data_IF_968337082102
#
_entry.id   IF_968337082102
#
_cell.length_a   1.000
_cell.length_b   1.000
_cell.length_c   1.000
_cell.angle_alpha   90.00
_cell.angle_beta   90.00
_cell.angle_gamma   90.00
#
_symmetry.space_group_name_H-M   'P 1'
#
loop_
_entity.id
_entity.type
_entity.pdbx_description
1 polymer ?
#
# COMPACT_ATOMS: atom_id res chain seq x y z
N UNK A 1 -5.72 17.30 15.10
CA UNK A 1 -4.86 15.90 15.54
C UNK A 1 -4.96 15.68 13.93
N UNK A 2 -3.60 15.11 12.83
CA UNK A 2 -3.69 14.35 12.25
C UNK A 2 -2.86 13.25 12.12
N UNK A 3 -2.98 12.44 12.70
CA UNK A 3 -2.62 11.06 12.86
C UNK A 3 -1.34 10.71 11.71
N UNK A 4 -0.49 11.21 11.05
CA UNK A 4 0.59 10.90 10.21
C UNK A 4 1.20 9.56 10.56
N UNK A 5 0.76 8.56 9.73
CA UNK A 5 1.54 7.49 9.34
C UNK A 5 3.28 7.80 9.44
N UNK A 6 3.87 8.00 10.55
CA UNK A 6 5.35 8.96 10.40
C UNK A 6 6.19 7.00 10.32
N UNK A 7 6.72 7.25 9.34
CA UNK A 7 7.55 6.04 8.65
C UNK A 7 7.46 5.88 7.21
N UNK A 8 8.65 5.09 6.77
CA UNK A 8 9.05 4.81 5.69
C UNK A 8 7.70 4.12 4.93
N UNK A 9 7.02 4.77 4.00
CA UNK A 9 6.20 4.38 3.20
C UNK A 9 6.22 4.26 1.65
N UNK A 10 5.90 3.21 0.63
CA UNK A 10 6.06 3.83 -0.53
C UNK A 10 4.49 3.39 -1.21
N UNK A 11 4.80 4.31 -2.14
CA UNK A 11 3.11 4.71 -2.68
C UNK A 11 2.87 4.58 -3.94
N UNK A 12 2.14 3.62 -4.67
CA UNK A 12 2.50 3.05 -6.47
C UNK A 12 2.97 1.87 -6.32
N UNK A 13 2.36 1.16 -7.68
CA UNK A 13 2.61 -0.27 -7.99
C UNK A 13 4.12 -0.30 -7.95
N UNK A 14 4.84 0.36 -8.75
CA UNK A 14 6.44 0.00 -9.09
C UNK A 14 7.15 0.31 -7.99
N UNK A 15 6.82 1.37 -6.77
CA UNK A 15 7.36 1.64 -5.38
C UNK A 15 6.95 0.08 -4.76
N UNK A 16 6.41 -0.25 -4.63
CA UNK A 16 5.57 -1.28 -3.43
C UNK A 16 5.79 -2.63 -4.51
N UNK A 17 6.20 -2.90 -5.78
CA UNK A 17 6.98 -4.20 -5.95
C UNK A 17 8.47 -4.07 -5.37
N UNK A 18 8.81 -3.10 -5.64
CA UNK A 18 10.31 -3.12 -4.97
C UNK A 18 10.39 -3.25 -3.56
N UNK A 19 9.43 -2.54 -2.71
CA UNK A 19 9.42 -2.86 -1.45
C UNK A 19 9.23 -3.81 -0.91
N UNK A 20 8.67 -4.84 -1.76
CA UNK A 20 7.98 -6.16 -1.47
C UNK A 20 9.57 -7.11 -1.74
N UNK A 21 9.94 -7.15 -2.74
CA UNK A 21 10.95 -7.41 -3.44
C UNK A 21 12.02 -7.67 -2.27
N UNK A 22 12.21 -6.51 -1.66
CA UNK A 22 13.45 -5.67 -0.73
C UNK A 22 12.91 -6.72 0.48
N UNK A 23 11.79 -7.67 0.59
CA UNK A 23 11.13 -7.90 2.00
C UNK A 23 11.36 -6.56 3.54
N UNK A 24 11.18 -5.43 3.10
CA UNK A 24 10.98 -4.05 4.04
C UNK A 24 9.46 -3.98 4.15
N UNK A 25 8.71 -4.42 3.74
CA UNK A 25 7.39 -3.86 3.77
C UNK A 25 6.73 -5.11 4.89
N UNK A 26 5.75 -4.23 5.41
CA UNK A 26 5.21 -4.79 6.57
C UNK A 26 4.28 -4.79 6.60
N UNK A 27 2.96 -4.25 5.51
CA UNK A 27 1.57 -4.13 5.36
C UNK A 27 1.16 -3.61 4.17
N UNK A 28 0.51 -4.46 3.51
CA UNK A 28 -0.31 -3.66 2.09
C UNK A 28 -1.36 -2.79 2.48
N UNK A 29 -1.27 -1.50 1.59
CA UNK A 29 -2.56 -1.21 1.50
C UNK A 29 -3.53 -1.20 0.23
N UNK A 30 -4.17 -1.36 -0.36
CA UNK A 30 -5.07 -1.64 -1.19
C UNK A 30 -6.20 -1.17 -1.34
N UNK A 31 -6.81 0.19 -2.49
CA UNK A 31 -8.22 1.14 -2.08
C UNK A 31 -9.03 -0.50 -3.13
N UNK A 32 -10.32 -0.39 -2.60
CA UNK A 32 -11.41 -1.04 -3.49
C UNK A 32 -12.03 -0.65 -5.02
N UNK A 33 -11.22 0.71 -4.71
CA UNK A 33 -11.28 1.79 -6.24
C UNK A 33 -10.29 1.56 -7.51
N UNK A 34 -9.34 1.08 -6.58
CA UNK A 34 -7.94 0.57 -7.62
C UNK A 34 -8.19 -0.34 -8.38
N UNK A 35 -7.46 -0.75 -9.80
CA UNK A 35 -7.56 -1.49 -10.51
C UNK A 35 -7.40 -3.00 -10.11
N UNK A 36 -8.35 -3.49 -10.42
CA UNK A 36 -8.32 -5.11 -10.03
C UNK A 36 -6.86 -6.16 -10.69
N UNK A 37 -6.77 -5.50 -11.88
CA UNK A 37 -5.23 -6.06 -12.85
C UNK A 37 -3.67 -5.40 -11.93
N UNK A 38 -4.02 -4.38 -11.21
CA UNK A 38 -2.74 -4.01 -10.54
C UNK A 38 -3.15 -4.74 -9.16
N UNK A 39 -4.10 -4.58 -8.85
CA UNK A 39 -4.07 -5.44 -7.53
C UNK A 39 -3.76 -6.96 -7.29
N UNK A 40 -4.49 -7.30 -8.08
CA UNK A 40 -4.32 -9.17 -8.22
C UNK A 40 -2.44 -9.48 -7.83
N UNK A 41 -1.37 -9.23 -9.25
CA UNK A 41 0.10 -9.23 -8.98
C UNK A 41 0.51 -8.93 -7.57
N UNK A 42 -0.02 -7.71 -7.08
CA UNK A 42 0.20 -7.18 -5.50
C UNK A 42 -0.39 -8.26 -4.45
N UNK A 43 -1.35 -8.83 -4.53
CA UNK A 43 -2.18 -9.53 -3.41
C UNK A 43 -1.07 -11.14 -3.55
N UNK A 44 -0.88 -11.41 -4.65
CA UNK A 44 -0.18 -12.51 -4.87
C UNK A 44 1.31 -12.47 -4.33
N UNK A 45 2.04 -11.51 -4.50
CA UNK A 45 3.53 -11.03 -4.04
C UNK A 45 3.52 -10.76 -2.30
N UNK A 46 2.47 -10.60 -1.75
CA UNK A 46 2.06 -10.14 -0.95
C UNK A 46 1.81 -11.31 0.24
N UNK A 47 0.67 -11.81 -0.37
CA UNK A 47 0.62 -13.69 -0.15
C UNK A 47 1.96 -14.26 -0.17
N UNK A 48 2.45 -14.39 -0.92
CA UNK A 48 4.23 -15.19 -0.81
C UNK A 48 5.16 -14.32 -0.47
N UNK A 49 5.04 -12.99 -0.03
CA UNK A 49 6.22 -12.54 1.25
C UNK A 49 5.38 -11.96 2.67
N UNK A 50 4.24 -13.53 2.63
CA UNK A 50 3.15 -13.29 4.26
C UNK A 50 3.40 -11.72 4.66
N UNK A 51 2.97 -10.80 3.57
CA UNK A 51 2.21 -9.69 4.02
C UNK A 51 1.29 -9.20 4.06
N UNK A 52 0.58 -9.05 5.77
CA UNK A 52 -1.05 -8.39 5.91
C UNK A 52 -1.58 -7.59 4.80
N UNK A 53 -2.26 -7.70 4.13
CA UNK A 53 -3.20 -6.72 3.04
C UNK A 53 -4.56 -6.20 3.83
N UNK A 54 -4.43 -5.03 3.87
CA UNK A 54 -5.69 -4.01 4.40
C UNK A 54 -6.37 -3.52 2.89
N UNK A 55 -7.66 -3.73 2.94
CA UNK A 55 -8.17 -3.18 1.94
C UNK A 55 -9.33 -1.61 2.56
N UNK A 56 -9.19 -0.67 1.36
CA UNK A 56 -9.63 1.05 2.01
C UNK A 56 -10.92 1.03 0.55
N UNK A 57 -11.63 1.61 1.15
CA UNK A 57 -12.85 2.15 0.59
C UNK A 57 -12.66 3.20 -0.76
N UNK A 58 -11.82 4.11 -0.45
CA UNK A 58 -11.22 4.89 -1.50
C UNK A 58 -9.91 5.16 -1.29
N UNK A 59 -9.16 5.74 -2.85
CA UNK A 59 -7.73 6.30 -2.89
C UNK A 59 -7.31 7.01 -1.87
N UNK A 60 -8.28 8.37 -2.06
CA UNK A 60 -8.34 9.62 -1.09
C UNK A 60 -7.77 9.25 0.24
N UNK A 61 -8.95 8.09 0.70
CA UNK A 61 -8.77 8.14 1.95
C UNK A 61 -7.48 7.25 2.62
N UNK A 62 -7.18 6.09 1.55
CA UNK A 62 -5.53 5.37 2.05
C UNK A 62 -4.48 6.76 2.10
N UNK A 63 -4.66 7.85 0.40
CA UNK A 63 -3.77 8.58 0.80
C UNK A 63 -4.08 9.21 2.37
N UNK A 64 -4.98 9.72 2.84
CA UNK A 64 -4.90 10.40 4.05
C UNK A 64 -4.61 9.46 5.09
N UNK A 65 -4.88 8.55 5.26
CA UNK A 65 -4.30 7.52 6.26
C UNK A 65 -3.09 7.57 6.11
N UNK A 66 -2.30 7.40 5.34
CA UNK A 66 -1.15 7.58 5.06
C UNK A 66 -0.07 8.93 5.25
N UNK A 67 -1.16 9.73 5.32
CA UNK A 67 -0.14 10.83 5.41
C UNK A 67 0.10 11.53 4.26
N UNK A 68 -0.19 11.44 3.24
CA UNK A 68 0.27 12.74 1.89
C UNK A 68 -0.90 12.75 1.44
N UNK A 69 -0.27 13.91 0.71
CA UNK A 69 -1.60 14.52 0.20
C UNK A 69 -2.34 14.49 -1.07
N UNK A 70 -1.79 13.14 -1.46
CA UNK A 70 -2.27 12.67 -2.72
C UNK A 70 -3.00 11.21 -3.12
N UNK A 71 -4.22 11.48 -3.67
CA UNK A 71 -4.76 9.49 -3.79
C UNK A 71 -3.73 8.93 -4.05
N UNK A 72 -4.08 7.55 -3.41
CA UNK A 72 -3.09 6.47 -3.56
C UNK A 72 -3.54 5.30 -4.35
N UNK A 73 -3.95 4.79 -4.98
CA UNK A 73 -4.33 3.28 -5.43
C UNK A 73 -3.74 2.35 -4.30
N UNK A 74 -2.39 2.23 -4.14
CA UNK A 74 -2.14 1.26 -3.48
C UNK A 74 -0.81 1.88 -2.91
N UNK A 75 -0.61 1.26 -1.35
CA UNK A 75 0.32 1.29 -0.55
C UNK A 75 1.25 0.78 0.45
N UNK A 76 2.20 0.52 0.56
CA UNK A 76 3.25 -0.24 1.28
C UNK A 76 3.85 0.09 2.67
N UNK A 77 3.47 0.26 3.63
CA UNK A 77 4.32 0.63 4.81
C UNK A 77 5.25 0.00 4.93
N UNK A 78 6.32 0.40 5.26
CA UNK A 78 7.87 -0.60 5.67
C UNK A 78 7.99 -0.94 6.84
N UNK A 79 8.35 -1.55 7.39
CA UNK A 79 9.12 -1.69 8.94
C UNK A 79 10.21 -1.00 9.04
#
# INVERSE_FOLDING_TARGET
>A
MIDRLKGNKVVGVKQTVKALKNNTVKTLYVSKDADESLIKPLIELAEENSIDIIKVDTMKELGRLCGIDVSAAIAALLK
#
